data_IF_426385442900
#
_entry.id   IF_426385442900
#
_cell.length_a   1.000
_cell.length_b   1.000
_cell.length_c   1.000
_cell.angle_alpha   90.00
_cell.angle_beta   90.00
_cell.angle_gamma   90.00
#
_symmetry.space_group_name_H-M   'P 1'
#
loop_
_entity.id
_entity.type
_entity.pdbx_description
1 polymer ?
#
# COMPACT_ATOMS: atom_id res chain seq x y z
N UNK A 1 -15.38 42.72 -30.74
CA UNK A 1 -14.85 42.27 -29.30
C UNK A 1 -15.70 41.66 -28.36
N UNK A 2 -16.80 42.12 -27.97
CA UNK A 2 -17.57 41.05 -27.44
C UNK A 2 -17.68 39.61 -27.75
N UNK A 3 -17.97 39.35 -29.28
CA UNK A 3 -17.99 38.05 -29.51
C UNK A 3 -16.91 37.04 -29.10
N UNK A 4 -15.84 37.82 -29.77
CA UNK A 4 -14.57 37.18 -29.30
C UNK A 4 -14.97 36.54 -27.85
N UNK A 5 -14.76 37.81 -26.73
CA UNK A 5 -15.10 37.54 -25.29
C UNK A 5 -15.97 36.41 -24.64
N UNK A 6 -17.43 36.37 -25.17
CA UNK A 6 -18.06 35.29 -25.33
C UNK A 6 -17.61 33.76 -25.92
N UNK A 7 -16.96 33.68 -26.64
CA UNK A 7 -16.15 32.63 -27.58
C UNK A 7 -15.08 31.67 -26.33
N UNK A 8 -14.37 32.94 -26.22
CA UNK A 8 -13.55 32.51 -24.82
C UNK A 8 -13.96 32.40 -23.63
N UNK A 9 -14.86 32.64 -23.18
CA UNK A 9 -16.29 32.48 -21.92
C UNK A 9 -16.08 31.01 -22.04
N UNK A 10 -17.25 30.44 -22.99
CA UNK A 10 -17.92 29.21 -23.50
C UNK A 10 -16.47 28.07 -23.22
N UNK A 11 -15.12 28.54 -24.04
CA UNK A 11 -13.95 27.63 -23.66
C UNK A 11 -13.81 27.24 -22.41
N UNK A 12 -13.33 28.17 -21.96
CA UNK A 12 -13.04 28.30 -20.70
C UNK A 12 -14.08 27.35 -19.48
N UNK A 13 -15.57 27.27 -19.80
CA UNK A 13 -16.63 26.59 -19.02
C UNK A 13 -16.55 25.30 -19.56
N UNK A 14 -16.28 25.38 -20.91
CA UNK A 14 -16.05 23.57 -20.92
C UNK A 14 -14.92 22.68 -20.91
N UNK A 15 -13.62 24.04 -20.79
CA UNK A 15 -12.72 23.04 -19.91
C UNK A 15 -12.72 23.07 -18.32
N UNK A 16 -13.76 23.70 -17.63
CA UNK A 16 -13.66 23.71 -16.37
C UNK A 16 -14.67 22.38 -16.43
N UNK A 17 -15.80 22.54 -17.13
CA UNK A 17 -16.53 20.61 -16.75
C UNK A 17 -15.51 19.68 -17.53
N UNK A 18 -14.90 19.75 -18.34
CA UNK A 18 -13.83 18.78 -18.99
C UNK A 18 -13.05 18.08 -17.57
N UNK A 19 -12.57 18.92 -16.85
CA UNK A 19 -11.74 18.62 -15.49
C UNK A 19 -12.07 18.45 -14.39
N UNK A 20 -14.04 18.63 -14.19
CA UNK A 20 -14.55 18.38 -13.08
C UNK A 20 -15.06 16.78 -13.22
N UNK A 21 -15.43 16.33 -14.70
CA UNK A 21 -15.81 15.21 -14.68
C UNK A 21 -14.53 14.36 -14.88
N UNK A 22 -13.29 14.76 -15.04
CA UNK A 22 -12.00 13.62 -15.05
C UNK A 22 -11.51 14.02 -13.93
N UNK A 23 -11.34 14.60 -12.86
CA UNK A 23 -11.41 14.73 -10.98
C UNK A 23 -12.37 13.64 -10.65
N UNK A 24 -13.77 13.42 -11.21
CA UNK A 24 -14.72 13.04 -10.27
C UNK A 24 -14.21 11.28 -10.74
N UNK A 25 -13.74 11.03 -12.36
CA UNK A 25 -13.78 9.58 -12.39
C UNK A 25 -12.07 9.53 -11.47
N UNK A 26 -11.40 9.62 -11.84
CA UNK A 26 -10.07 9.53 -10.87
C UNK A 26 -10.29 9.36 -9.62
N UNK A 27 -10.98 10.18 -8.97
CA UNK A 27 -11.39 9.88 -7.41
C UNK A 27 -12.44 8.65 -7.33
N UNK A 28 -12.98 7.63 -8.28
CA UNK A 28 -13.80 6.31 -8.32
C UNK A 28 -13.22 5.62 -8.42
N UNK A 29 -11.85 5.54 -9.50
CA UNK A 29 -11.19 4.94 -10.29
C UNK A 29 -9.49 4.81 -10.57
N UNK A 30 -9.21 3.78 -10.32
CA UNK A 30 -7.67 3.73 -10.79
C UNK A 30 -6.98 3.83 -12.56
N UNK A 31 -6.09 4.85 -12.40
CA UNK A 31 -5.42 4.69 -13.72
C UNK A 31 -4.67 3.66 -14.12
N UNK A 32 -4.04 3.55 -15.47
CA UNK A 32 -3.73 2.66 -16.00
C UNK A 32 -2.04 2.70 -15.36
N UNK A 33 -1.88 3.67 -15.01
CA UNK A 33 0.28 3.93 -14.27
C UNK A 33 -0.13 4.31 -12.77
N UNK A 34 -1.14 4.25 -11.81
CA UNK A 34 -2.26 3.81 -10.51
C UNK A 34 -2.04 2.33 -10.02
N UNK A 35 -1.54 2.03 -9.08
CA UNK A 35 -2.04 0.56 -8.26
C UNK A 35 -2.27 0.69 -6.61
N UNK A 36 -3.45 0.21 -6.43
CA UNK A 36 -3.30 -0.39 -4.95
C UNK A 36 -2.57 -1.50 -4.68
N UNK A 37 -2.31 -1.52 -3.39
CA UNK A 37 -1.36 -2.49 -2.46
C UNK A 37 -2.41 -3.02 -1.49
N UNK A 38 -2.96 -3.92 -0.81
CA UNK A 38 -3.25 -4.45 0.56
C UNK A 38 -2.33 -5.14 0.40
N UNK A 39 -2.43 -5.62 1.97
CA UNK A 39 -1.20 -6.40 2.47
C UNK A 39 -2.08 -7.07 3.35
N UNK A 40 -2.54 -8.57 3.41
CA UNK A 40 -2.87 -9.25 4.76
C UNK A 40 -2.19 -9.92 5.12
N UNK A 41 -1.81 -9.63 6.56
CA UNK A 41 -0.69 -10.92 6.88
C UNK A 41 -1.67 -12.17 7.61
N UNK A 42 -1.34 -13.51 6.92
CA UNK A 42 -1.70 -14.94 7.19
C UNK A 42 -0.21 -15.08 8.30
N UNK A 43 -0.12 -14.71 9.40
CA UNK A 43 0.83 -15.24 10.24
C UNK A 43 0.58 -15.46 11.70
N UNK A 44 0.35 -16.29 12.03
CA UNK A 44 -0.24 -16.39 13.29
C UNK A 44 1.18 -16.25 14.15
N UNK A 45 1.14 -15.63 15.60
CA UNK A 45 2.07 -15.44 16.50
C UNK A 45 3.49 -16.51 16.33
N UNK A 46 2.82 -17.66 16.32
CA UNK A 46 3.38 -18.89 16.69
C UNK A 46 4.72 -18.56 15.23
N UNK A 47 4.36 -18.51 14.36
CA UNK A 47 5.11 -18.38 13.01
C UNK A 47 5.66 -17.66 12.89
N UNK A 48 5.79 -16.09 13.32
CA UNK A 48 6.62 -15.10 13.30
C UNK A 48 7.91 -15.28 13.48
N UNK A 49 8.22 -15.82 14.67
CA UNK A 49 9.40 -15.66 14.78
C UNK A 49 10.35 -17.07 13.16
N UNK A 50 9.85 -17.80 13.09
CA UNK A 50 10.16 -18.88 12.12
C UNK A 50 10.11 -18.28 10.40
N UNK A 51 9.33 -17.45 10.49
CA UNK A 51 9.23 -16.72 9.37
C UNK A 51 10.50 -15.36 9.27
N UNK A 52 11.08 -14.60 10.19
CA UNK A 52 11.95 -13.82 10.29
C UNK A 52 13.47 -14.68 10.51
N UNK A 53 12.95 -16.22 10.56
CA UNK A 53 14.55 -16.72 10.99
C UNK A 53 14.80 -16.47 11.82
N UNK A 54 14.34 -16.09 13.46
CA UNK A 54 14.55 -16.02 14.75
C UNK A 54 14.44 -17.38 15.69
N UNK A 55 15.34 -16.78 16.73
CA UNK A 55 14.90 -17.73 17.72
C UNK A 55 13.53 -17.70 18.85
N UNK A 56 12.71 -19.23 18.76
CA UNK A 56 11.62 -19.13 19.20
C UNK A 56 11.08 -18.40 20.35
N UNK A 57 10.33 -17.48 20.38
CA UNK A 57 9.79 -16.44 21.73
C UNK A 57 10.62 -15.45 21.31
N UNK A 58 11.46 -14.94 20.33
CA UNK A 58 11.72 -13.64 20.37
C UNK A 58 10.58 -12.66 19.96
N UNK A 59 9.58 -12.94 19.11
CA UNK A 59 8.36 -11.59 18.99
C UNK A 59 7.24 -11.26 20.27
N UNK A 60 6.79 -10.29 20.61
CA UNK A 60 6.18 -10.20 21.47
C UNK A 60 5.44 -9.36 21.11
N UNK A 61 4.37 -9.45 21.01
CA UNK A 61 3.13 -8.73 20.36
C UNK A 61 2.93 -7.52 21.13
N UNK A 62 3.32 -7.27 22.60
CA UNK A 62 3.17 -6.10 23.10
C UNK A 62 4.33 -5.22 23.09
N UNK A 63 5.32 -5.49 22.47
CA UNK A 63 6.61 -5.37 22.50
C UNK A 63 7.16 -4.68 21.34
N UNK A 64 6.47 -6.08 20.02
CA UNK A 64 7.04 -5.54 18.45
C UNK A 64 5.62 -5.60 17.45
N UNK A 65 6.20 -4.93 16.26
CA UNK A 65 5.37 -4.89 15.42
C UNK A 65 5.89 -5.19 13.86
N UNK A 66 4.93 -5.60 13.09
CA UNK A 66 5.81 -6.02 11.66
C UNK A 66 4.91 -4.78 10.72
N UNK A 67 5.79 -4.21 9.79
CA UNK A 67 6.13 -3.14 9.15
C UNK A 67 6.41 -3.48 7.52
N UNK A 68 4.97 -3.50 6.62
CA UNK A 68 5.28 -3.71 4.91
C UNK A 68 6.29 -2.65 4.50
N UNK A 69 7.35 -2.10 3.60
CA UNK A 69 7.53 -0.91 3.26
C UNK A 69 7.65 -1.56 1.74
N UNK A 70 7.74 -0.45 1.07
CA UNK A 70 8.02 -0.49 -0.86
C UNK A 70 9.31 0.73 -0.95
N UNK A 71 10.11 -0.12 -1.63
CA UNK A 71 11.26 0.90 -2.43
C UNK A 71 10.96 1.40 -3.31
N UNK A 72 11.06 3.02 -3.10
CA UNK A 72 10.67 4.05 -3.74
C UNK A 72 12.22 4.14 -5.44
N UNK A 73 11.90 4.61 -6.12
CA UNK A 73 13.18 5.04 -7.18
C UNK A 73 13.83 5.79 -7.00
N UNK A 74 14.25 6.28 -5.89
CA UNK A 74 15.14 7.54 -4.77
C UNK A 74 16.17 6.36 -3.88
N UNK A 75 15.59 5.19 -3.51
CA UNK A 75 16.25 4.25 -2.24
C UNK A 75 15.67 4.48 -0.76
N UNK A 76 14.66 5.66 -0.97
CA UNK A 76 13.73 5.62 -0.21
C UNK A 76 12.61 4.38 0.41
N UNK A 77 12.47 4.10 1.28
CA UNK A 77 11.41 3.19 1.89
C UNK A 77 10.18 3.60 2.20
N UNK A 78 9.17 3.69 1.62
CA UNK A 78 7.69 3.46 1.78
C UNK A 78 7.26 2.51 2.59
N UNK A 79 6.69 3.23 3.73
CA UNK A 79 6.60 2.49 4.66
C UNK A 79 4.76 2.58 4.45
N UNK A 80 4.26 1.34 4.61
CA UNK A 80 3.17 0.66 4.03
C UNK A 80 2.34 0.56 5.60
N UNK A 81 1.91 1.39 5.94
CA UNK A 81 0.91 1.24 7.46
C UNK A 81 -0.53 1.02 7.28
N UNK A 82 -1.39 0.74 5.77
CA UNK A 82 -2.68 1.17 5.66
C UNK A 82 -3.02 -0.60 5.59
N UNK A 83 -4.61 -1.02 6.65
CA UNK A 83 -5.08 -2.04 5.95
C UNK A 83 -4.36 -3.53 6.71
N UNK A 84 -3.60 -3.44 7.78
CA UNK A 84 -3.12 -4.24 8.22
C UNK A 84 -3.99 -4.74 9.21
N UNK A 85 -4.73 -5.56 8.79
CA UNK A 85 -6.12 -6.10 9.47
C UNK A 85 -5.45 -7.56 10.02
N UNK A 86 -5.42 -7.75 11.45
CA UNK A 86 -5.12 -8.82 11.91
C UNK A 86 -5.94 -10.26 11.74
N UNK A 87 -5.19 -10.86 11.19
CA UNK A 87 -5.56 -12.51 10.59
C UNK A 87 -7.30 -12.68 11.27
N UNK A 88 -8.17 -12.24 9.87
CA UNK A 88 -9.33 -13.17 10.01
C UNK A 88 -9.84 -13.93 9.00
N UNK A 89 -8.56 -14.58 8.12
CA UNK A 89 -8.78 -15.33 6.96
C UNK A 89 -8.85 -14.75 5.73
N UNK A 90 -8.62 -15.29 4.72
CA UNK A 90 -9.46 -14.98 2.74
C UNK A 90 -10.04 -14.96 2.90
N UNK A 91 -11.38 -15.59 3.58
CA UNK A 91 -12.55 -14.97 3.76
C UNK A 91 -12.97 -13.08 3.35
N UNK A 92 -12.38 -12.61 3.98
CA UNK A 92 -13.08 -11.37 3.75
C UNK A 92 -12.09 -10.53 2.58
N UNK A 93 -11.25 -11.23 2.16
CA UNK A 93 -11.22 -10.46 0.89
C UNK A 93 -11.79 -10.71 -0.11
N UNK A 94 -12.54 -9.09 -0.62
CA UNK A 94 -13.17 -9.09 -1.56
C UNK A 94 -12.42 -9.20 -3.27
N UNK A 95 -12.21 -9.87 -3.87
CA UNK A 95 -11.58 -9.78 -5.08
C UNK A 95 -12.07 -8.38 -6.06
N UNK A 96 -13.53 -8.44 -6.10
CA UNK A 96 -14.56 -7.34 -7.19
C UNK A 96 -14.29 -6.44 -6.50
N UNK A 97 -13.61 -5.78 -5.11
CA UNK A 97 -13.42 -4.57 -4.36
C UNK A 97 -13.19 -3.48 -5.24
N UNK A 98 -14.39 -2.15 -5.75
CA UNK A 98 -13.89 -1.24 -6.30
C UNK A 98 -12.96 -0.25 -5.34
N UNK A 99 -12.11 0.17 -6.31
CA UNK A 99 -11.27 1.77 -5.85
C UNK A 99 -12.18 2.12 -5.06
N UNK A 100 -11.44 3.22 -3.94
CA UNK A 100 -11.94 4.06 -2.91
C UNK A 100 -11.32 4.58 -2.18
N UNK A 101 -11.46 6.34 -2.47
CA UNK A 101 -10.04 7.24 -1.95
C UNK A 101 -10.20 6.97 -0.21
N UNK A 102 -11.52 6.58 0.10
CA UNK A 102 -11.26 6.57 1.64
C UNK A 102 -10.74 5.00 2.25
N UNK A 103 -10.64 4.04 1.35
CA UNK A 103 -10.33 2.76 2.29
C UNK A 103 -8.97 2.76 1.56
N UNK A 104 -8.57 3.10 0.26
CA UNK A 104 -7.52 2.69 -0.65
C UNK A 104 -6.10 3.75 -0.56
N UNK A 105 -4.93 3.72 -0.69
CA UNK A 105 -3.97 4.42 -0.67
C UNK A 105 -3.86 3.84 -2.28
N UNK A 106 -3.61 4.93 -2.99
CA UNK A 106 -3.00 4.91 -4.53
C UNK A 106 -1.28 5.26 -4.72
N UNK A 107 -0.66 4.50 -5.85
CA UNK A 107 0.67 4.34 -5.66
C UNK A 107 0.76 4.51 -7.15
N UNK A 108 1.77 5.19 -7.65
CA UNK A 108 1.75 5.90 -9.15
C UNK A 108 3.34 4.91 -9.72
N UNK A 109 3.27 4.55 -10.81
CA UNK A 109 4.65 3.47 -11.22
C UNK A 109 6.23 4.13 -10.91
N UNK A 110 6.10 5.77 -10.75
CA UNK A 110 7.18 5.85 -10.33
C UNK A 110 7.41 5.50 -8.79
N UNK A 111 6.57 5.55 -7.64
CA UNK A 111 6.13 5.47 -6.67
C UNK A 111 6.82 4.23 -6.01
N UNK A 112 6.54 3.23 -6.77
CA UNK A 112 7.37 1.87 -6.49
C UNK A 112 7.86 1.18 -7.21
N UNK A 113 8.88 1.43 -7.59
CA UNK A 113 9.93 1.24 -8.85
C UNK A 113 10.40 -0.68 -8.50
N UNK A 114 10.04 -0.94 -7.58
CA UNK A 114 10.39 -2.35 -7.02
C UNK A 114 9.81 -3.51 -6.71
N UNK A 115 9.90 -4.82 -7.51
CA UNK A 115 9.51 -6.07 -7.16
C UNK A 115 9.86 -6.73 -5.93
N UNK A 116 9.80 -5.73 -4.95
CA UNK A 116 10.42 -6.57 -3.74
C UNK A 116 9.43 -5.34 -2.58
N UNK A 117 9.07 -5.77 -1.77
CA UNK A 117 8.63 -5.15 -0.53
C UNK A 117 9.56 -5.94 0.42
N UNK A 118 9.35 -5.15 1.43
CA UNK A 118 10.63 -5.52 2.69
C UNK A 118 9.79 -5.05 3.93
N UNK A 119 9.75 -6.61 4.56
CA UNK A 119 8.84 -7.16 5.37
C UNK A 119 9.55 -6.60 7.32
N UNK A 120 9.25 -5.52 7.94
CA UNK A 120 10.65 -5.62 8.99
C UNK A 120 9.73 -6.11 10.65
N UNK A 121 10.75 -6.55 11.15
CA UNK A 121 10.06 -7.00 12.39
C UNK A 121 10.55 -5.12 13.41
N UNK A 122 9.78 -4.81 13.99
CA UNK A 122 10.28 -3.34 14.85
C UNK A 122 9.84 -2.99 16.04
N UNK A 123 10.06 -2.78 16.91
CA UNK A 123 9.74 -2.11 18.80
C UNK A 123 9.09 -1.59 18.41
N UNK A 124 7.69 -1.70 19.08
CA UNK A 124 6.66 -0.73 19.43
C UNK A 124 7.57 0.37 20.82
N UNK A 125 7.99 1.09 20.51
CA UNK A 125 8.48 2.64 20.81
C UNK A 125 7.83 3.39 20.85
N UNK A 126 6.79 3.73 21.94
CA UNK A 126 5.74 4.40 22.44
C UNK A 126 5.17 5.71 21.27
N UNK A 127 6.11 6.02 20.36
CA UNK A 127 5.31 7.25 19.43
C UNK A 127 4.70 6.94 18.51
N UNK A 128 3.15 7.70 18.95
CA UNK A 128 2.20 7.80 18.08
C UNK A 128 2.45 8.41 16.54
N UNK A 129 4.10 8.53 16.52
CA UNK A 129 4.69 8.97 15.36
C UNK A 129 5.17 8.07 14.42
N UNK A 130 4.78 7.19 13.89
CA UNK A 130 5.63 6.05 12.90
C UNK A 130 6.21 6.79 11.92
N UNK A 131 6.57 7.87 11.84
CA UNK A 131 7.02 8.59 10.86
C UNK A 131 8.79 8.99 10.72
N UNK A 132 9.40 8.86 12.11
CA UNK A 132 10.66 9.67 12.53
C UNK A 132 11.80 9.21 12.73
N UNK A 133 12.24 7.72 13.33
CA UNK A 133 13.34 6.84 13.16
C UNK A 133 13.11 5.66 13.46
N UNK A 134 12.43 4.59 12.61
CA UNK A 134 12.40 3.57 12.86
C UNK A 134 13.88 2.81 12.50
N UNK A 135 14.69 3.44 11.84
CA UNK A 135 16.55 2.75 11.88
C UNK A 135 16.50 1.71 12.89
N UNK A 136 16.48 2.50 14.03
CA UNK A 136 17.19 1.98 15.68
C UNK A 136 15.76 1.09 16.11
N UNK A 137 14.99 0.68 16.16
CA UNK A 137 14.05 0.38 16.35
C UNK A 137 13.47 -1.40 15.76
N UNK A 138 14.48 -1.30 14.29
CA UNK A 138 14.37 -2.70 13.40
C UNK A 138 15.13 -4.00 14.56
N UNK A 139 14.34 -5.31 14.77
CA UNK A 139 14.90 -5.98 14.85
C UNK A 139 15.70 -7.03 13.90
N UNK A 140 14.53 -6.64 12.92
CA UNK A 140 15.01 -7.70 11.68
C UNK A 140 14.67 -7.30 10.31
N UNK A 141 14.64 -8.07 9.36
CA UNK A 141 14.30 -7.25 8.07
C UNK A 141 14.01 -9.24 7.02
N UNK A 142 13.33 -8.92 6.34
CA UNK A 142 13.11 -9.88 5.02
C UNK A 142 12.89 -9.16 3.98
N UNK A 143 13.28 -9.70 2.83
CA UNK A 143 12.86 -9.21 1.55
C UNK A 143 11.86 -10.18 0.95
N UNK A 144 10.53 -10.11 0.37
CA UNK A 144 9.38 -10.66 -0.06
C UNK A 144 9.35 -10.30 -1.70
N UNK A 145 9.98 -11.17 -2.27
CA UNK A 145 9.03 -11.03 -3.83
C UNK A 145 7.47 -10.91 -4.23
N UNK A 146 7.09 -9.72 -4.71
CA UNK A 146 5.98 -8.95 -5.16
C UNK A 146 6.07 -8.88 -6.35
N UNK A 147 5.10 -8.68 -7.47
CA UNK A 147 5.09 -7.96 -9.23
C UNK A 147 3.70 -7.19 -9.12
N UNK A 148 3.74 -6.06 -8.91
CA UNK A 148 2.60 -5.16 -8.76
C UNK A 148 1.88 -4.95 -10.23
N UNK A 149 0.85 -5.44 -10.00
CA UNK A 149 0.02 -4.76 -11.45
C UNK A 149 -0.72 -3.19 -11.44
N UNK A 150 -0.44 -2.46 -12.81
CA UNK A 150 -1.03 -1.27 -12.68
C UNK A 150 -2.44 -0.95 -13.32
N UNK A 151 -3.05 -0.36 -12.93
CA UNK A 151 -4.68 -0.56 -13.34
C UNK A 151 -5.69 -1.09 -12.51
N UNK A 152 -4.84 -1.76 -11.43
CA UNK A 152 -5.28 -2.05 -10.49
C UNK A 152 -5.28 -2.41 -8.99
N UNK A 153 -6.16 -3.14 -8.13
CA UNK A 153 -6.02 -3.25 -6.85
C UNK A 153 -5.29 -4.98 -6.95
N UNK A 154 -4.07 -4.63 -6.13
CA UNK A 154 -2.95 -6.11 -5.81
C UNK A 154 -3.66 -6.40 -4.38
N UNK A 155 -4.33 -7.52 -4.33
CA UNK A 155 -4.38 -7.88 -2.94
C UNK A 155 -2.81 -8.86 -2.62
N UNK A 156 -2.17 -9.07 -1.59
CA UNK A 156 -1.18 -9.51 -0.91
C UNK A 156 -1.32 -10.52 0.01
N UNK A 157 -1.12 -11.32 0.05
CA UNK A 157 -1.29 -12.20 1.20
C UNK A 157 0.61 -12.34 1.51
N UNK A 158 0.75 -12.44 3.22
CA UNK A 158 2.31 -13.00 3.50
C UNK A 158 1.57 -14.03 4.37
N UNK A 159 1.93 -15.21 4.30
CA UNK A 159 2.02 -16.00 4.96
C UNK A 159 3.81 -16.71 5.76
N UNK A 160 3.39 -18.22 6.17
CA UNK A 160 5.24 -18.95 6.49
C UNK A 160 5.65 -18.86 5.50
N UNK A 161 5.44 -19.40 4.15
CA UNK A 161 6.22 -19.80 2.83
C UNK A 161 6.68 -17.94 2.07
N UNK A 162 6.07 -16.96 2.32
CA UNK A 162 6.14 -15.41 1.56
C UNK A 162 5.23 -15.11 1.37
N UNK A 163 5.34 -13.82 0.52
CA UNK A 163 4.67 -13.08 -0.38
C UNK A 163 3.92 -13.79 -1.20
N UNK A 164 2.19 -13.79 -1.53
CA UNK A 164 1.44 -14.32 -2.86
C UNK A 164 1.02 -13.53 -3.15
N UNK A 165 -0.10 -13.19 -4.43
CA UNK A 165 -0.99 -13.05 -4.73
C UNK A 165 -2.22 -13.29 -4.53
N UNK A 166 -3.23 -12.58 -4.44
CA UNK A 166 -4.86 -13.12 -3.57
C UNK A 166 -5.38 -13.04 -4.79
N UNK A 167 -6.69 -12.90 -5.64
CA UNK A 167 -7.16 -12.68 -6.80
C UNK A 167 -6.44 -12.18 -7.97
N UNK A 168 -7.07 -12.90 -9.09
CA UNK A 168 -6.36 -12.48 -10.65
C UNK A 168 -6.51 -11.22 -11.39
#
# INVERSE_FOLDING_TARGET
MKKFFYFVLILIALLYISVKVFQNYKENNLLKNEAVVNVYFNLPEEEIDSYFGLEKGTFDKTKHTILCSFQKQNNYLLDYYYNLSIYNGTDLINCDEKFSIEKHRRFKKYDINSSTMIVRLVNIRSSNNYSANISNSIITKKEEYINIGFGKINNIILDKNGASHYCH
#
